data_IF_246974955408
#
_entry.id   IF_246974955408
#
_cell.length_a   1.000
_cell.length_b   1.000
_cell.length_c   1.000
_cell.angle_alpha   90.00
_cell.angle_beta   90.00
_cell.angle_gamma   90.00
#
_symmetry.space_group_name_H-M   'P 1'
#
loop_
_entity.id
_entity.type
_entity.pdbx_description
1 polymer ?
#
# COMPACT_ATOMS: atom_id res chain seq x y z
N UNK A 1 -4.02 8.92 10.92
CA UNK A 1 -3.15 8.17 10.48
C UNK A 1 -3.02 7.94 8.85
N UNK A 2 -4.63 7.47 8.53
CA UNK A 2 -4.64 7.01 6.90
C UNK A 2 -4.37 8.11 5.94
N UNK A 3 -4.14 9.19 6.12
CA UNK A 3 -3.43 10.22 4.82
C UNK A 3 -2.43 10.01 5.22
N UNK A 4 -1.50 10.16 6.45
CA UNK A 4 0.16 10.25 6.72
C UNK A 4 0.86 9.08 5.88
N UNK A 5 -0.55 7.91 5.98
CA UNK A 5 0.80 6.68 5.11
C UNK A 5 0.48 6.50 4.37
N UNK A 6 -0.72 7.25 3.44
CA UNK A 6 -0.85 7.23 1.91
C UNK A 6 0.07 8.50 0.76
N UNK A 7 0.43 9.28 1.81
CA UNK A 7 1.65 10.19 1.70
C UNK A 7 2.88 9.60 2.11
N UNK A 8 3.49 8.96 2.80
CA UNK A 8 4.54 8.15 2.95
C UNK A 8 4.14 7.14 1.85
N UNK A 9 3.05 6.34 0.95
CA UNK A 9 3.65 5.23 0.47
C UNK A 9 3.89 6.13 -1.10
N UNK A 10 3.41 7.47 -1.51
CA UNK A 10 3.53 8.31 -3.17
C UNK A 10 4.85 9.09 -2.88
N UNK A 11 5.55 9.37 -1.79
CA UNK A 11 6.65 9.47 -1.31
C UNK A 11 7.55 8.40 -1.88
N UNK A 12 7.50 7.42 -1.18
CA UNK A 12 8.34 6.22 -1.39
C UNK A 12 8.09 6.14 -3.35
N UNK A 13 7.17 5.85 -3.74
CA UNK A 13 6.77 5.85 -5.18
C UNK A 13 7.73 7.15 -5.95
N UNK A 14 7.04 8.32 -5.77
CA UNK A 14 7.89 9.36 -6.46
C UNK A 14 9.46 9.09 -6.02
N UNK A 15 10.04 9.34 -5.26
CA UNK A 15 11.80 8.82 -4.77
C UNK A 15 12.22 7.81 -5.76
N UNK A 16 11.54 6.19 -6.19
CA UNK A 16 12.04 5.41 -6.54
C UNK A 16 11.92 5.62 -8.06
N UNK A 17 10.63 6.16 -8.40
CA UNK A 17 9.92 6.65 -9.90
C UNK A 17 11.44 7.60 -10.68
N UNK A 18 11.88 8.17 -9.59
CA UNK A 18 13.27 9.42 -9.95
C UNK A 18 14.13 8.86 -9.45
N UNK A 19 14.46 7.42 -9.62
CA UNK A 19 15.83 6.86 -9.12
C UNK A 19 16.88 7.25 -7.83
N UNK A 20 16.05 7.63 -6.79
CA UNK A 20 16.53 7.75 -5.66
C UNK A 20 17.12 9.25 -5.78
N UNK A 21 16.90 10.32 -6.45
CA UNK A 21 17.24 11.85 -7.03
C UNK A 21 18.96 11.60 -7.35
N UNK A 22 19.62 10.40 -7.53
CA UNK A 22 21.23 10.26 -8.48
C UNK A 22 21.48 11.02 -9.54
N UNK A 23 20.10 11.95 -9.96
CA UNK A 23 20.65 12.58 -11.24
C UNK A 23 20.67 12.35 -12.11
N UNK A 24 19.62 11.10 -12.54
CA UNK A 24 19.81 10.46 -13.82
C UNK A 24 18.50 10.37 -14.08
N UNK A 25 17.71 10.29 -15.75
CA UNK A 25 16.38 9.96 -15.92
C UNK A 25 15.29 9.19 -15.16
N UNK A 26 14.18 10.29 -14.81
CA UNK A 26 13.65 8.77 -14.22
C UNK A 26 12.26 9.14 -14.82
N UNK A 27 11.39 8.28 -13.70
CA UNK A 27 9.59 7.86 -14.94
C UNK A 27 8.94 8.75 -14.17
N UNK A 28 7.72 8.93 -14.60
CA UNK A 28 6.81 10.10 -14.21
C UNK A 28 5.42 8.82 -13.89
N UNK A 29 4.77 9.45 -12.65
CA UNK A 29 3.40 8.50 -12.33
C UNK A 29 2.15 8.70 -12.88
N UNK A 30 1.73 9.79 -14.32
CA UNK A 30 0.48 9.90 -14.80
C UNK A 30 0.80 9.43 -15.69
N UNK A 31 -0.75 8.53 -16.19
CA UNK A 31 -0.66 7.64 -17.35
C UNK A 31 -0.67 6.41 -17.00
N UNK A 32 -0.27 6.17 -15.37
CA UNK A 32 0.60 4.47 -14.89
C UNK A 32 -0.67 4.02 -14.08
N UNK A 33 -1.41 2.86 -14.31
CA UNK A 33 -2.00 1.73 -13.51
C UNK A 33 -1.66 2.03 -12.40
N UNK A 34 -2.53 2.15 -11.32
CA UNK A 34 -2.23 1.61 -9.72
C UNK A 34 -2.96 1.34 -8.92
N UNK A 35 -2.80 -0.06 -8.73
CA UNK A 35 -4.05 -1.38 -7.86
C UNK A 35 -4.07 -0.81 -6.49
N UNK A 36 -5.47 -0.47 -5.72
CA UNK A 36 -5.02 -0.69 -4.08
C UNK A 36 -5.77 -2.16 -3.66
N UNK A 37 -4.79 -2.56 -3.35
CA UNK A 37 -5.64 -3.84 -2.57
C UNK A 37 -5.88 -3.61 -0.98
N UNK A 38 -7.41 -3.59 -1.39
CA UNK A 38 -7.77 -3.29 -0.18
C UNK A 38 -8.34 -2.08 0.03
N UNK A 39 -9.28 -1.37 -0.10
CA UNK A 39 -9.99 -0.22 -0.42
C UNK A 39 -10.64 0.59 1.22
N UNK A 40 -10.38 0.57 1.93
CA UNK A 40 -10.19 1.30 3.36
C UNK A 40 -10.00 2.74 3.71
N UNK A 41 -9.49 3.24 4.59
CA UNK A 41 -9.39 4.02 5.07
C UNK A 41 -8.09 4.82 4.39
N UNK A 42 -6.80 4.24 3.86
CA UNK A 42 -5.70 3.93 3.47
C UNK A 42 -5.93 4.41 2.25
N UNK A 43 -6.24 3.39 1.47
CA UNK A 43 -6.75 2.81 0.32
C UNK A 43 -7.48 4.30 -0.20
N UNK A 44 -8.62 4.78 0.18
CA UNK A 44 -9.40 5.76 -0.28
C UNK A 44 -8.13 7.30 0.16
N UNK A 45 -7.65 7.54 0.72
CA UNK A 45 -6.70 8.46 0.76
C UNK A 45 -5.77 7.94 -0.38
N UNK A 46 -5.43 7.30 -0.86
CA UNK A 46 -4.19 6.83 -1.97
C UNK A 46 -5.11 6.80 -3.12
N UNK A 47 -6.08 6.55 -3.58
CA UNK A 47 -7.29 6.68 -4.71
C UNK A 47 -7.27 8.44 -4.68
N UNK A 48 -7.15 9.37 -4.07
CA UNK A 48 -7.40 10.94 -3.88
C UNK A 48 -6.31 11.42 -4.48
N UNK A 49 -4.58 10.94 -3.65
CA UNK A 49 -3.78 11.73 -3.87
C UNK A 49 -3.28 10.66 -5.85
N UNK A 50 -3.82 9.63 -5.89
CA UNK A 50 -3.55 9.18 -7.39
C UNK A 50 -4.31 9.65 -8.54
N UNK A 51 -5.54 9.92 -8.02
CA UNK A 51 -6.32 10.99 -9.50
C UNK A 51 -5.48 12.41 -9.59
N UNK A 52 -5.02 13.15 -8.31
CA UNK A 52 -4.06 14.40 -8.25
C UNK A 52 -3.23 13.96 -9.35
N UNK A 53 -2.35 13.38 -9.49
CA UNK A 53 -1.37 12.34 -10.03
C UNK A 53 -1.59 12.06 -11.40
N UNK A 54 -2.94 12.00 -11.85
CA UNK A 54 -3.56 11.36 -13.28
C UNK A 54 -2.76 10.48 -13.39
N UNK A 55 -2.96 9.16 -12.03
CA UNK A 55 -2.87 8.31 -12.36
C UNK A 55 -4.12 7.11 -12.92
N UNK A 56 -4.09 6.21 -13.29
CA UNK A 56 -5.66 5.19 -13.17
C UNK A 56 -5.23 4.56 -12.80
N UNK A 57 -6.89 4.73 -11.62
CA UNK A 57 -6.76 3.94 -10.18
C UNK A 57 -7.79 2.99 -10.44
N UNK A 58 -7.14 1.60 -10.30
CA UNK A 58 -8.15 0.58 -9.69
C UNK A 58 -7.99 0.21 -7.89
N UNK A 59 -8.99 -0.63 -7.88
CA UNK A 59 -9.03 -1.33 -6.56
C UNK A 59 -9.52 -2.65 -6.77
N UNK A 60 -9.38 -3.31 -5.53
CA UNK A 60 -9.97 -4.58 -4.94
C UNK A 60 -10.06 -4.98 -3.39
N UNK A 61 -11.23 -5.17 -3.03
CA UNK A 61 -11.67 -5.19 -1.41
C UNK A 61 -12.59 -6.27 -1.79
N UNK A 62 -13.06 -7.53 -0.85
CA UNK A 62 -13.67 -8.69 -0.25
C UNK A 62 -15.19 -8.46 0.10
N UNK A 63 -14.77 -6.92 1.02
CA UNK A 63 -15.36 -6.28 2.01
C UNK A 63 -15.63 -4.96 1.80
N UNK A 64 -15.73 -4.37 0.50
CA UNK A 64 -16.07 -3.28 -0.13
C UNK A 64 -17.12 -3.30 -1.20
N UNK A 65 -18.00 -2.70 -1.46
CA UNK A 65 -19.17 -2.81 -2.51
C UNK A 65 -18.54 -2.03 -3.64
N UNK A 66 -18.26 -2.67 -5.17
CA UNK A 66 -18.04 -2.48 -6.24
C UNK A 66 -18.78 -0.90 -6.48
N UNK A 67 -19.92 -0.59 -5.64
CA UNK A 67 -20.89 0.34 -5.87
C UNK A 67 -19.84 2.13 -5.09
N UNK A 68 -19.51 1.52 -3.85
CA UNK A 68 -18.79 2.22 -3.13
C UNK A 68 -17.73 2.92 -3.77
N UNK A 69 -16.66 1.84 -4.13
CA UNK A 69 -15.44 1.69 -5.19
C UNK A 69 -15.44 3.00 -6.32
N UNK A 70 -17.10 2.51 -6.95
CA UNK A 70 -16.62 3.43 -8.44
C UNK A 70 -17.58 5.00 -7.71
N UNK A 71 -17.96 5.17 -6.48
CA UNK A 71 -18.44 6.16 -5.77
C UNK A 71 -17.12 6.99 -5.49
N UNK A 72 -16.32 6.46 -5.54
CA UNK A 72 -15.13 7.04 -4.98
C UNK A 72 -14.06 7.26 -6.48
N UNK A 73 -14.94 7.58 -7.71
CA UNK A 73 -14.30 7.71 -8.97
C UNK A 73 -13.19 6.81 -9.68
N UNK A 74 -13.09 5.05 -8.68
CA UNK A 74 -12.27 4.31 -8.68
C UNK A 74 -12.64 3.02 -9.33
N UNK A 75 -11.88 2.30 -10.31
CA UNK A 75 -12.19 1.43 -11.28
C UNK A 75 -11.76 0.13 -10.55
N UNK A 76 -13.33 -0.81 -10.34
CA UNK A 76 -13.37 -1.90 -9.52
C UNK A 76 -12.61 -3.34 -10.72
N UNK A 77 -12.00 -3.96 -9.61
CA UNK A 77 -11.48 -5.06 -10.05
C UNK A 77 -11.61 -6.35 -8.95
N UNK A 78 -12.67 -7.45 -10.10
CA UNK A 78 -13.09 -8.23 -9.49
C UNK A 78 -12.19 -9.06 -8.44
N UNK A 79 -11.18 -9.53 -8.51
CA UNK A 79 -10.35 -10.14 -7.99
C UNK A 79 -9.13 -9.50 -7.70
N UNK A 80 -7.63 -10.31 -7.06
CA UNK A 80 -6.54 -9.97 -6.89
C UNK A 80 -5.95 -9.99 -8.00
N UNK A 81 -6.11 -11.31 -8.70
CA UNK A 81 -5.01 -11.60 -9.72
C UNK A 81 -5.70 -10.25 -10.99
N UNK A 82 -6.69 -10.34 -11.13
CA UNK A 82 -7.19 -8.57 -12.01
C UNK A 82 -6.34 -7.92 -11.63
N UNK A 83 -6.68 -7.11 -10.65
CA UNK A 83 -5.85 -5.97 -10.55
C UNK A 83 -4.30 -5.94 -10.49
N UNK A 84 -3.51 -7.05 -9.89
CA UNK A 84 -2.37 -7.52 -10.10
C UNK A 84 -1.60 -7.61 -12.18
N UNK A 85 -2.80 -8.01 -12.53
CA UNK A 85 -2.54 -8.20 -14.06
C UNK A 85 -2.46 -7.02 -15.00
N UNK A 86 -3.25 -5.98 -14.38
CA UNK A 86 -3.28 -4.52 -14.74
C UNK A 86 -2.68 -2.79 -14.68
N UNK A 87 -1.99 -3.29 -13.02
CA UNK A 87 -1.66 -1.95 -12.73
C UNK A 87 0.59 -2.78 -12.27
N UNK A 88 0.83 -1.41 -13.11
CA UNK A 88 2.34 -1.08 -12.97
C UNK A 88 2.35 -0.93 -11.29
N UNK A 89 1.46 -0.13 -10.70
CA UNK A 89 2.08 0.14 -8.99
C UNK A 89 1.06 -1.11 -8.13
N UNK A 90 1.19 -1.35 -7.57
CA UNK A 90 -0.04 -1.90 -6.74
C UNK A 90 0.55 -1.86 -5.41
N UNK A 91 -0.43 -1.08 -4.27
CA UNK A 91 -0.06 -0.69 -3.13
C UNK A 91 -0.98 -1.51 -2.31
N UNK A 92 -0.64 -1.95 -1.02
CA UNK A 92 -0.90 -3.15 -0.38
C UNK A 92 -1.77 -2.32 1.07
N UNK A 93 -3.30 -2.58 1.47
CA UNK A 93 -3.84 -1.43 2.38
C UNK A 93 -4.41 -2.73 3.97
N UNK A 94 -4.43 -4.05 3.52
CA UNK A 94 -4.89 -5.14 4.03
C UNK A 94 -4.19 -5.19 5.43
N UNK A 95 -5.17 -5.49 6.60
CA UNK A 95 -4.73 -6.08 8.00
C UNK A 95 -3.73 -7.64 7.70
N UNK A 96 -3.01 -8.11 8.85
CA UNK A 96 -2.57 -9.32 8.17
C UNK A 96 -3.17 -10.21 9.37
N UNK A 97 -4.14 -10.88 8.81
CA UNK A 97 -4.87 -12.13 9.46
C UNK A 97 -4.92 -13.34 8.96
N UNK A 98 -5.93 -14.20 9.57
CA UNK A 98 -5.39 -15.83 8.85
C UNK A 98 -5.97 -15.67 6.82
N UNK A 99 -6.64 -15.13 6.16
CA UNK A 99 -6.70 -14.75 5.15
C UNK A 99 -5.93 -13.94 4.28
N UNK A 100 -4.74 -13.23 5.18
CA UNK A 100 -4.35 -12.34 4.56
C UNK A 100 -2.70 -12.66 4.30
N UNK A 101 -2.33 -13.39 5.69
CA UNK A 101 -0.73 -13.96 5.83
C UNK A 101 -0.03 -14.74 4.58
N UNK A 102 0.97 -14.27 4.14
CA UNK A 102 1.59 -14.65 2.85
C UNK A 102 0.24 -14.91 1.73
N UNK A 103 -0.09 -14.29 1.70
CA UNK A 103 -1.23 -14.27 0.53
C UNK A 103 -0.76 -13.09 -0.83
N UNK A 104 0.30 -12.43 -0.48
CA UNK A 104 1.02 -12.09 -1.88
C UNK A 104 1.96 -12.65 -2.22
N UNK A 105 2.13 -13.64 -2.72
CA UNK A 105 3.17 -14.01 -3.39
C UNK A 105 3.59 -14.55 -4.93
N UNK A 106 4.44 -15.59 -5.18
CA UNK A 106 4.84 -15.28 -6.56
C UNK A 106 3.79 -15.31 -7.99
N UNK A 107 2.79 -16.34 -7.19
CA UNK A 107 1.50 -16.33 -8.18
C UNK A 107 0.74 -15.43 -8.53
N UNK A 108 0.57 -14.45 -7.85
CA UNK A 108 -0.02 -13.11 -7.82
C UNK A 108 1.01 -11.83 -8.65
N UNK A 109 2.56 -11.67 -7.71
CA UNK A 109 3.46 -11.08 -8.51
C UNK A 109 4.15 -11.32 -9.84
N UNK A 110 3.93 -12.16 -10.18
CA UNK A 110 4.23 -12.48 -11.65
C UNK A 110 3.61 -12.07 -12.43
N UNK A 111 2.12 -12.30 -12.35
CA UNK A 111 0.53 -10.95 -13.39
C UNK A 111 1.27 -9.73 -13.73
N UNK A 112 2.20 -9.04 -12.35
CA UNK A 112 2.05 -7.74 -12.68
C UNK A 112 3.03 -7.61 -13.92
N UNK A 113 2.72 -6.69 -15.00
CA UNK A 113 3.44 -6.03 -16.17
C UNK A 113 4.51 -5.74 -15.85
N UNK A 114 5.40 -4.97 -16.97
CA UNK A 114 7.49 -5.19 -16.88
C UNK A 114 7.00 -3.91 -15.94
N UNK A 115 8.39 -3.50 -15.54
CA UNK A 115 8.55 -2.24 -14.26
C UNK A 115 7.42 -2.09 -13.26
N UNK A 116 7.32 -3.08 -12.93
CA UNK A 116 5.99 -3.43 -11.50
C UNK A 116 6.89 -2.84 -10.72
N UNK A 117 6.28 -2.61 -9.23
CA UNK A 117 6.19 -1.92 -7.83
C UNK A 117 5.23 -2.46 -7.02
N UNK A 118 5.87 -3.04 -5.92
CA UNK A 118 5.02 -3.41 -5.22
C UNK A 118 5.35 -2.32 -4.02
N UNK A 119 4.37 -1.76 -3.34
CA UNK A 119 4.29 -1.39 -1.88
C UNK A 119 3.80 -1.49 -1.26
N UNK A 120 4.16 -1.42 0.03
CA UNK A 120 3.46 -2.19 1.13
C UNK A 120 4.09 -1.35 2.75
N UNK A 121 3.01 -1.11 3.04
CA UNK A 121 2.78 0.76 4.16
C UNK A 121 2.06 -0.61 4.88
N UNK A 122 0.99 -1.77 4.68
CA UNK A 122 0.36 -2.14 5.44
C UNK A 122 0.93 -3.09 6.95
N UNK A 123 1.67 -4.37 5.97
CA UNK A 123 2.21 -5.28 7.32
C UNK A 123 2.89 -6.22 6.41
N UNK A 124 4.26 -6.99 7.07
CA UNK A 124 5.31 -7.86 6.38
C UNK A 124 4.18 -9.45 6.35
N UNK A 125 3.79 -9.21 6.87
CA UNK A 125 2.99 -10.75 7.38
C UNK A 125 2.30 -11.09 5.87
N UNK A 126 1.64 -10.25 5.38
CA UNK A 126 0.88 -10.34 4.04
C UNK A 126 1.83 -10.78 3.12
N UNK A 127 3.16 -10.40 3.10
CA UNK A 127 4.07 -10.95 1.96
C UNK A 127 4.28 -12.44 1.98
N UNK A 128 4.55 -13.55 1.45
CA UNK A 128 5.21 -14.75 0.59
C UNK A 128 6.52 -14.01 0.43
N UNK A 129 7.71 -13.90 1.58
CA UNK A 129 8.98 -13.48 1.01
C UNK A 129 9.69 -14.41 0.38
N UNK A 130 9.38 -15.96 0.22
CA UNK A 130 10.09 -16.82 -0.46
C UNK A 130 9.53 -16.27 -1.71
N UNK A 131 8.13 -16.26 -2.12
CA UNK A 131 7.31 -15.68 -3.18
C UNK A 131 8.00 -14.76 -4.33
N UNK A 132 8.48 -13.79 -3.19
CA UNK A 132 8.77 -12.22 -3.24
C UNK A 132 10.49 -12.26 -3.90
N UNK A 133 11.17 -12.71 -3.25
CA UNK A 133 12.58 -13.29 -3.73
C UNK A 133 12.62 -14.06 -5.02
N UNK A 134 11.54 -14.91 -5.14
CA UNK A 134 11.43 -15.50 -6.27
C UNK A 134 11.45 -14.52 -8.00
N UNK A 135 10.50 -13.69 -7.38
CA UNK A 135 9.91 -12.50 -8.54
C UNK A 135 11.60 -11.69 -8.83
N UNK A 136 12.24 -11.75 -7.71
CA UNK A 136 13.23 -10.69 -7.53
C UNK A 136 14.55 -11.50 -8.47
N UNK A 137 14.56 -12.84 -8.28
CA UNK A 137 15.68 -13.43 -8.91
C UNK A 137 15.22 -13.50 -10.65
N UNK A 138 14.23 -13.53 -10.77
CA UNK A 138 13.67 -13.45 -12.28
C UNK A 138 12.85 -12.75 -12.81
N UNK A 139 12.85 -11.47 -12.19
CA UNK A 139 12.74 -9.69 -12.81
C UNK A 139 13.49 -8.69 -12.61
N UNK A 140 14.23 -8.69 -13.18
CA UNK A 140 15.08 -7.48 -13.29
C UNK A 140 14.71 -5.92 -12.83
N UNK A 141 13.35 -6.18 -13.27
CA UNK A 141 12.54 -4.54 -13.44
C UNK A 141 11.56 -4.57 -12.27
N UNK A 142 11.70 -5.51 -11.68
CA UNK A 142 10.73 -5.67 -10.51
C UNK A 142 11.02 -4.91 -9.03
N UNK A 143 9.88 -3.99 -8.67
CA UNK A 143 10.92 -2.95 -7.58
C UNK A 143 9.77 -3.67 -6.17
N UNK A 144 10.42 -3.45 -4.90
CA UNK A 144 9.69 -3.68 -3.52
C UNK A 144 10.08 -2.16 -2.89
N UNK A 145 8.67 -1.85 -2.37
CA UNK A 145 9.26 -0.10 -1.42
C UNK A 145 7.84 -0.68 -0.10
N UNK A 146 8.85 -0.23 0.90
CA UNK A 146 8.47 -1.23 2.31
C UNK A 146 8.50 0.06 3.51
N UNK A 147 7.00 0.53 3.88
CA UNK A 147 8.01 0.67 5.10
C UNK A 147 7.82 0.17 7.12
N UNK A 148 7.75 -1.28 6.44
CA UNK A 148 7.72 -2.39 6.92
C UNK A 148 8.81 -3.26 6.57
N UNK A 149 10.56 -3.34 7.51
CA UNK A 149 10.96 -4.13 6.78
C UNK A 149 11.16 -5.53 6.98
N UNK A 150 11.31 -6.84 5.57
CA UNK A 150 11.35 -7.99 5.35
C UNK A 150 12.30 -8.92 6.19
N UNK A 151 12.26 -9.68 6.65
CA UNK A 151 12.74 -10.71 7.63
C UNK A 151 14.31 -10.73 6.38
N UNK A 152 13.81 -10.83 5.26
CA UNK A 152 15.54 -11.46 4.12
C UNK A 152 16.09 -9.95 3.83
N UNK A 153 15.79 -8.80 4.52
CA UNK A 153 16.61 -7.78 3.98
C UNK A 153 18.10 -7.71 3.66
N UNK A 154 19.26 -8.60 4.46
CA UNK A 154 20.07 -8.91 4.16
C UNK A 154 20.40 -8.95 3.00
N UNK A 155 19.16 -10.08 2.63
CA UNK A 155 19.45 -10.52 1.27
C UNK A 155 19.36 -9.42 -0.46
N UNK A 156 18.26 -8.35 0.25
CA UNK A 156 18.05 -7.72 -0.45
C UNK A 156 19.37 -6.64 -0.51
N UNK A 157 19.78 -6.33 0.51
CA UNK A 157 20.77 -5.22 0.15
C UNK A 157 21.90 -5.79 -0.56
N UNK A 158 22.10 -7.44 -0.12
CA UNK A 158 23.12 -7.99 -1.28
C UNK A 158 23.08 -7.83 -2.51
N UNK A 159 21.79 -8.30 -2.84
CA UNK A 159 22.25 -8.84 -4.52
C UNK A 159 20.93 -7.98 -5.44
N UNK A 160 20.07 -7.28 -4.85
CA UNK A 160 19.26 -6.56 -5.80
C UNK A 160 18.83 -5.12 -5.23
N UNK A 161 20.10 -3.89 -5.31
CA UNK A 161 20.59 -2.84 -4.99
C UNK A 161 19.77 -2.41 -5.89
N UNK A 162 18.88 -0.84 -5.50
CA UNK A 162 18.46 0.04 -6.39
C UNK A 162 16.89 -0.42 -7.01
N UNK A 163 16.48 -1.81 -6.53
CA UNK A 163 15.26 -1.69 -6.54
C UNK A 163 14.47 -2.36 -5.56
N UNK A 164 14.84 -1.65 -4.53
CA UNK A 164 13.66 -1.89 -3.48
C UNK A 164 14.34 -0.74 -2.29
N UNK A 165 13.27 -0.17 -1.41
CA UNK A 165 13.19 1.10 -0.06
C UNK A 165 12.80 0.41 0.73
N UNK A 166 13.22 0.33 1.88
CA UNK A 166 12.83 -0.18 3.25
C UNK A 166 13.15 1.12 4.00
N UNK A 167 12.19 1.72 4.82
CA UNK A 167 12.61 2.83 5.64
C UNK A 167 12.85 1.67 7.37
N UNK A 168 13.52 3.03 7.59
CA UNK A 168 14.38 2.18 9.26
C UNK A 168 13.60 1.21 10.48
N UNK A 169 12.46 1.67 10.41
CA UNK A 169 11.40 1.79 11.46
C UNK A 169 9.97 1.72 10.34
N UNK A 170 9.11 1.20 11.08
CA UNK A 170 7.29 1.50 10.53
C UNK A 170 7.11 3.02 10.87
N UNK A 171 6.90 4.10 9.68
CA UNK A 171 6.62 5.26 9.64
C UNK A 171 5.69 5.83 9.53
N UNK A 172 4.90 4.96 8.72
CA UNK A 172 3.56 5.50 7.63
C UNK A 172 2.49 6.44 8.52
N UNK A 173 2.63 6.30 9.78
CA UNK A 173 1.30 6.99 10.37
C UNK A 173 2.52 7.95 11.84
N UNK A 174 3.53 8.38 11.69
CA UNK A 174 4.63 8.67 12.54
C UNK A 174 4.60 10.51 12.04
N UNK A 175 3.61 11.00 12.23
CA UNK A 175 3.43 12.67 11.80
C UNK A 175 2.73 13.26 12.85
N UNK A 176 2.94 14.63 12.95
CA UNK A 176 2.66 14.92 14.39
C UNK A 176 1.02 15.38 14.05
N UNK A 177 0.57 15.98 12.80
CA UNK A 177 -0.95 15.56 12.28
C UNK A 177 -1.42 14.24 12.72
N UNK A 178 -0.82 13.54 12.75
CA UNK A 178 -1.23 11.81 12.60
C UNK A 178 -1.68 11.45 14.25
N UNK A 179 -0.71 12.03 15.17
CA UNK A 179 -0.99 11.88 16.67
C UNK A 179 -1.81 12.74 16.94
N UNK A 180 -1.44 13.72 16.80
CA UNK A 180 -2.57 14.73 17.40
C UNK A 180 -4.02 13.99 16.82
N UNK A 181 -4.32 13.81 15.52
CA UNK A 181 -5.63 13.57 15.01
C UNK A 181 -5.98 12.39 16.31
N UNK A 182 -5.21 11.13 16.44
CA UNK A 182 -5.37 9.96 16.90
C UNK A 182 -5.80 10.45 18.57
N UNK A 183 -5.25 10.74 19.26
CA UNK A 183 -5.89 11.79 20.53
C UNK A 183 -6.86 12.19 20.28
N UNK A 184 -7.04 12.94 19.31
CA UNK A 184 -8.46 14.05 19.56
C UNK A 184 -9.78 12.66 19.01
N UNK A 185 -9.28 12.05 18.45
CA UNK A 185 -10.62 11.01 17.85
C UNK A 185 -10.59 10.28 19.03
N UNK A 186 -9.69 9.85 19.66
CA UNK A 186 -10.14 8.91 20.95
C UNK A 186 -10.92 9.27 22.40
N UNK A 187 -10.50 10.87 22.64
CA UNK A 187 -11.25 11.63 23.23
C UNK A 187 -12.86 11.63 22.83
N UNK A 188 -12.77 12.23 21.80
CA UNK A 188 -14.65 12.31 20.88
C UNK A 188 -14.81 10.96 21.55
N UNK A 189 -14.62 9.80 20.62
CA UNK A 189 -15.22 8.65 20.60
C UNK A 189 -15.96 8.15 22.25
N UNK A 190 -14.54 8.60 23.06
CA UNK A 190 -14.95 8.23 25.04
C UNK A 190 -16.05 8.85 24.92
N UNK A 191 -15.97 10.31 24.59
CA UNK A 191 -17.09 11.67 25.23
C UNK A 191 -18.24 11.02 24.42
N UNK A 192 -18.73 10.97 23.46
CA UNK A 192 -19.73 10.30 22.71
C UNK A 192 -20.19 9.45 23.20
N UNK A 193 -19.48 7.89 23.39
CA UNK A 193 -19.70 6.78 24.43
C UNK A 193 -20.39 7.03 25.89
N UNK A 194 -20.23 8.23 26.84
CA UNK A 194 -20.72 8.39 27.73
C UNK A 194 -21.85 9.64 27.71
N UNK A 195 -21.98 10.34 26.28
CA UNK A 195 -22.92 11.04 26.45
C UNK A 195 -24.06 10.44 25.40
N UNK A 196 -24.01 9.34 24.86
CA UNK A 196 -24.62 8.72 23.56
C UNK A 196 -24.94 7.08 23.79
N UNK A 197 -24.33 6.81 24.43
CA UNK A 197 -24.23 4.67 24.73
C UNK A 197 -23.69 4.56 23.09
N UNK A 198 -22.88 5.36 22.22
CA UNK A 198 -22.43 4.60 21.03
C UNK A 198 -21.19 3.69 21.21
N UNK A 199 -21.49 2.86 21.32
CA UNK A 199 -20.53 1.32 21.13
C UNK A 199 -19.53 1.16 19.86
N UNK A 200 -19.76 1.85 19.03
CA UNK A 200 -19.00 1.65 17.45
C UNK A 200 -17.92 1.72 17.63
N UNK A 201 -16.85 2.30 18.15
CA UNK A 201 -15.14 2.07 18.99
C UNK A 201 -14.80 1.01 19.54
N UNK A 202 -15.96 0.31 20.40
CA UNK A 202 -15.73 -0.78 21.62
C UNK A 202 -15.03 -1.65 20.77
N UNK A 203 -13.98 -1.97 21.53
CA UNK A 203 -12.88 -3.49 21.37
C UNK A 203 -13.41 -4.51 22.04
N UNK A 204 -13.74 -4.53 23.57
CA UNK A 204 -14.03 -5.41 23.85
C UNK A 204 -15.63 -5.38 23.54
N UNK A 205 -15.88 -6.50 23.21
CA UNK A 205 -17.53 -7.01 22.50
C UNK A 205 -17.13 -8.38 22.96
#
# INVERSE_FOLDING_TARGET
NSNAVAELAFEMMLYQARGGFAGKSGSELRGKAIGLHAFGNVGKYMAEIAKGFGMDVYAFDPYVSEEDIKKAGVKTCKSAEELYSKCHYVSLHMPANDKTRKSIGYDLLKKMPADAVLVNTARKEVIDEEGLLKIFGERADFKYLSDVEPDSKSLFEEKFKGRFLFTAKKMGAQTEEANINAGVAAARQIVDYFKTGNEKFRVNK
#
